data_IF_896582893016
#
_entry.id   IF_896582893016
#
_cell.length_a   1.000
_cell.length_b   1.000
_cell.length_c   1.000
_cell.angle_alpha   90.00
_cell.angle_beta   90.00
_cell.angle_gamma   90.00
#
_symmetry.space_group_name_H-M   'P 1'
#
loop_
_entity.id
_entity.type
_entity.pdbx_description
1 polymer ?
#
# COMPACT_ATOMS: atom_id res chain seq x y z
N UNK A 1 22.67 3.66 -11.51
CA UNK A 1 21.23 3.62 -11.12
C UNK A 1 20.59 3.99 -9.89
N UNK A 2 19.52 4.59 -9.42
CA UNK A 2 19.05 5.16 -8.09
C UNK A 2 18.58 3.75 -7.37
N UNK A 3 19.01 3.88 -6.12
CA UNK A 3 19.01 2.66 -4.97
C UNK A 3 17.39 2.50 -4.78
N UNK A 4 17.10 3.31 -4.84
CA UNK A 4 15.51 3.40 -4.72
C UNK A 4 14.39 2.23 -5.87
N UNK A 5 14.94 2.71 -7.16
CA UNK A 5 14.53 2.17 -8.46
C UNK A 5 15.08 0.08 -8.75
N UNK A 6 16.59 0.27 -7.78
CA UNK A 6 16.78 -0.80 -7.41
C UNK A 6 16.07 -1.83 -6.64
N UNK A 7 15.40 -0.97 -5.58
CA UNK A 7 14.62 -1.86 -4.39
C UNK A 7 13.28 -2.17 -4.83
N UNK A 8 12.71 -1.24 -5.57
CA UNK A 8 11.32 -1.40 -6.61
C UNK A 8 11.42 -2.27 -7.39
N UNK A 9 12.28 -2.59 -8.02
CA UNK A 9 12.65 -3.66 -9.01
C UNK A 9 12.62 -4.92 -8.60
N UNK A 10 13.04 -5.28 -7.25
CA UNK A 10 13.25 -6.16 -6.15
C UNK A 10 12.09 -7.01 -6.14
N UNK A 11 11.26 -5.80 -4.83
CA UNK A 11 9.71 -5.97 -4.83
C UNK A 11 9.23 -6.33 -5.90
N UNK A 12 9.05 -5.90 -7.21
CA UNK A 12 8.00 -6.25 -8.35
C UNK A 12 8.39 -7.63 -8.57
N UNK A 13 9.77 -8.16 -8.52
CA UNK A 13 10.31 -9.26 -9.16
C UNK A 13 9.84 -10.20 -8.04
N UNK A 14 9.28 -10.47 -7.26
CA UNK A 14 9.10 -11.58 -6.33
C UNK A 14 7.24 -11.76 -6.61
N UNK A 15 6.45 -11.06 -7.12
CA UNK A 15 5.57 -11.05 -7.53
C UNK A 15 4.89 -11.90 -8.46
N UNK A 16 3.96 -12.92 -8.73
CA UNK A 16 3.26 -13.33 -10.08
C UNK A 16 3.12 -12.48 -11.39
N UNK A 17 3.78 -13.28 -12.25
CA UNK A 17 3.83 -12.16 -13.70
C UNK A 17 2.56 -11.85 -14.14
N UNK A 18 1.42 -11.90 -13.61
CA UNK A 18 -0.10 -11.05 -13.58
C UNK A 18 -0.30 -10.16 -13.25
N UNK A 19 0.62 -9.77 -11.92
CA UNK A 19 0.48 -8.62 -10.97
C UNK A 19 1.73 -7.43 -11.47
N UNK A 20 2.76 -8.70 -12.17
CA UNK A 20 3.60 -7.72 -12.52
C UNK A 20 3.56 -7.17 -13.72
N UNK A 21 2.50 -7.26 -14.34
CA UNK A 21 1.83 -7.04 -15.86
C UNK A 21 0.85 -5.60 -15.25
N UNK A 22 0.28 -6.23 -14.29
CA UNK A 22 -0.52 -4.78 -14.04
C UNK A 22 -0.39 -3.94 -13.33
N UNK A 23 1.32 -3.97 -12.14
CA UNK A 23 1.60 -2.99 -11.77
C UNK A 23 2.42 -2.28 -12.83
N UNK A 24 3.07 -2.80 -14.29
CA UNK A 24 3.87 -1.78 -14.92
C UNK A 24 2.73 -0.98 -16.18
N UNK A 25 1.17 -1.89 -15.85
CA UNK A 25 0.37 -0.93 -16.34
C UNK A 25 -0.39 0.04 -15.77
N UNK A 26 -0.15 0.80 -14.53
CA UNK A 26 -0.54 1.55 -13.69
C UNK A 26 0.46 2.56 -13.67
N UNK A 27 1.85 2.33 -14.78
CA UNK A 27 2.69 3.31 -14.43
C UNK A 27 2.69 4.44 -15.53
N UNK A 28 2.67 6.07 -15.02
CA UNK A 28 2.83 7.12 -15.57
C UNK A 28 3.50 7.25 -17.17
N UNK A 29 3.15 7.81 -17.76
CA UNK A 29 3.95 7.42 -19.41
C UNK A 29 5.37 8.08 -18.86
N UNK A 30 5.90 9.07 -18.16
CA UNK A 30 7.25 9.44 -17.42
C UNK A 30 7.81 8.17 -17.07
N UNK A 31 7.14 7.55 -15.97
CA UNK A 31 7.71 6.30 -15.39
C UNK A 31 8.22 5.27 -16.23
N UNK A 32 7.08 5.19 -17.18
CA UNK A 32 7.44 4.20 -17.99
C UNK A 32 7.93 4.37 -18.95
N UNK A 33 8.75 5.42 -19.90
CA UNK A 33 9.52 6.10 -20.58
C UNK A 33 11.17 5.90 -19.69
N UNK A 34 11.27 5.79 -18.52
CA UNK A 34 12.59 5.86 -17.87
C UNK A 34 12.66 4.46 -17.73
N UNK A 35 11.82 3.79 -17.11
CA UNK A 35 11.73 2.21 -17.34
C UNK A 35 12.29 1.52 -18.85
N UNK A 36 11.70 2.06 -19.41
CA UNK A 36 12.25 1.38 -20.95
C UNK A 36 13.75 1.94 -20.93
N UNK A 37 14.32 3.31 -20.65
CA UNK A 37 15.39 3.67 -20.68
C UNK A 37 16.39 3.19 -20.05
N UNK A 38 16.21 2.65 -18.73
CA UNK A 38 16.70 1.97 -17.90
C UNK A 38 16.78 0.46 -17.84
N UNK A 39 16.16 -0.05 -19.17
CA UNK A 39 16.16 -1.44 -19.59
C UNK A 39 15.67 -2.25 -18.71
N UNK A 40 14.22 -1.77 -17.75
CA UNK A 40 13.57 -2.12 -16.75
C UNK A 40 13.24 -3.64 -16.76
N UNK A 41 13.13 -3.97 -18.14
CA UNK A 41 12.26 -5.93 -18.74
C UNK A 41 13.22 -6.26 -18.40
N UNK A 42 14.29 -6.22 -18.59
CA UNK A 42 15.80 -7.00 -18.15
C UNK A 42 16.15 -7.06 -17.03
N UNK A 43 15.53 -6.08 -16.56
CA UNK A 43 16.60 -5.87 -15.18
C UNK A 43 15.89 -6.54 -14.59
N UNK A 44 14.45 -6.48 -14.40
CA UNK A 44 13.23 -7.50 -14.02
C UNK A 44 13.02 -8.98 -13.95
N UNK A 45 13.77 -9.25 -15.47
CA UNK A 45 14.23 -10.88 -15.53
C UNK A 45 15.08 -11.17 -15.39
N UNK A 46 16.00 -9.79 -14.79
CA UNK A 46 17.36 -10.63 -13.89
C UNK A 46 16.91 -10.50 -12.16
N UNK A 47 16.18 -9.26 -11.76
CA UNK A 47 15.99 -9.77 -10.30
C UNK A 47 14.89 -10.81 -10.11
N UNK A 48 13.92 -11.41 -11.01
CA UNK A 48 13.35 -12.91 -10.97
C UNK A 48 14.47 -13.82 -10.41
N UNK A 49 15.97 -14.04 -10.72
CA UNK A 49 16.56 -14.78 -10.33
C UNK A 49 17.41 -14.81 -8.97
N UNK A 50 16.96 -13.59 -8.43
CA UNK A 50 16.83 -13.23 -7.12
C UNK A 50 15.86 -13.52 -6.13
N UNK A 51 14.92 -13.97 -6.39
CA UNK A 51 13.61 -14.26 -5.81
C UNK A 51 14.06 -15.43 -4.35
N UNK A 52 14.79 -16.55 -5.06
CA UNK A 52 14.87 -17.29 -4.00
C UNK A 52 15.34 -16.76 -2.59
N UNK A 53 16.29 -15.87 -2.79
CA UNK A 53 16.66 -14.45 -1.59
C UNK A 53 16.02 -14.06 -1.17
N UNK A 54 14.84 -13.61 -1.51
CA UNK A 54 13.70 -12.92 -0.74
C UNK A 54 12.71 -13.61 0.26
N UNK A 55 13.08 -15.05 0.40
CA UNK A 55 12.54 -15.97 0.39
C UNK A 55 13.78 -16.36 2.21
N UNK A 56 14.55 -15.74 2.35
CA UNK A 56 15.54 -15.74 3.42
C UNK A 56 14.85 -15.03 4.41
N UNK A 57 13.75 -15.57 5.78
CA UNK A 57 13.07 -14.95 6.68
C UNK A 57 14.19 -13.87 7.35
N UNK A 58 14.16 -12.90 6.69
CA UNK A 58 14.83 -12.04 8.02
C UNK A 58 14.55 -12.42 9.02
N UNK A 59 15.33 -13.07 9.78
CA UNK A 59 15.13 -13.35 11.66
C UNK A 59 14.03 -12.23 11.72
N UNK A 60 13.20 -12.68 12.27
CA UNK A 60 12.09 -11.82 13.29
C UNK A 60 12.83 -10.92 14.29
N UNK A 61 12.74 -9.88 13.68
CA UNK A 61 13.14 -8.78 15.01
C UNK A 61 11.94 -8.52 15.43
N UNK A 62 11.81 -8.59 16.27
CA UNK A 62 10.44 -8.21 17.27
C UNK A 62 10.78 -6.62 16.95
N UNK A 63 10.13 -6.10 15.95
CA UNK A 63 9.70 -4.67 15.70
C UNK A 63 8.30 -4.60 16.39
N UNK A 64 8.04 -3.43 16.98
CA UNK A 64 6.68 -2.95 17.40
C UNK A 64 5.95 -2.96 16.24
N UNK A 65 4.70 -3.41 15.97
CA UNK A 65 3.63 -3.01 14.74
C UNK A 65 4.25 -1.70 14.38
N UNK A 66 5.33 -1.80 13.35
CA UNK A 66 4.85 -0.23 12.66
C UNK A 66 4.01 -0.21 11.62
N UNK A 67 3.16 0.12 12.21
CA UNK A 67 2.14 1.44 11.79
C UNK A 67 2.71 1.80 10.30
N UNK A 68 2.53 1.54 9.16
CA UNK A 68 2.83 2.22 7.86
C UNK A 68 2.55 3.71 7.66
N UNK A 69 3.43 4.01 7.26
CA UNK A 69 3.66 5.59 6.83
C UNK A 69 2.80 6.43 6.67
N UNK A 70 1.83 5.47 6.08
CA UNK A 70 0.28 6.30 5.89
C UNK A 70 -0.68 6.82 6.40
N UNK A 71 0.01 5.86 7.62
CA UNK A 71 -1.47 6.14 8.99
C UNK A 71 -0.54 6.95 9.65
N UNK A 72 0.16 7.98 9.36
CA UNK A 72 0.60 9.58 9.87
C UNK A 72 0.00 10.42 9.32
N UNK A 73 -0.65 10.21 7.64
CA UNK A 73 -1.64 11.26 7.16
C UNK A 73 -2.80 10.67 7.41
N UNK A 74 -3.55 9.64 7.77
CA UNK A 74 -4.78 9.47 7.93
C UNK A 74 -4.98 9.65 9.23
N UNK A 75 -3.97 9.43 10.66
CA UNK A 75 -4.37 10.18 11.60
C UNK A 75 -4.77 11.33 12.19
N UNK A 76 -4.74 12.30 10.89
CA UNK A 76 -5.15 13.65 11.33
C UNK A 76 -5.88 14.19 10.46
N UNK A 77 -7.10 12.91 10.08
CA UNK A 77 -8.41 13.51 9.41
C UNK A 77 -9.31 13.05 10.12
N UNK A 78 -10.31 13.52 9.66
CA UNK A 78 -11.75 13.46 10.84
C UNK A 78 -12.02 12.25 10.90
N UNK A 79 -12.82 11.87 11.75
CA UNK A 79 -13.18 10.19 12.73
C UNK A 79 -13.69 9.46 11.50
N UNK A 80 -14.67 10.32 10.53
CA UNK A 80 -15.50 9.51 9.90
C UNK A 80 -14.60 9.49 8.41
N UNK A 81 -13.83 9.96 8.15
CA UNK A 81 -13.26 10.27 6.73
C UNK A 81 -11.93 8.67 7.26
N UNK A 82 -11.49 8.44 8.39
CA UNK A 82 -10.92 7.11 8.79
C UNK A 82 -11.78 6.22 9.23
N UNK A 83 -13.07 6.21 9.29
CA UNK A 83 -13.92 4.74 9.31
C UNK A 83 -14.47 4.39 7.98
N UNK A 84 -14.11 5.38 6.90
CA UNK A 84 -14.78 5.28 5.97
C UNK A 84 -13.39 4.50 4.64
N UNK A 85 -11.94 4.55 4.93
CA UNK A 85 -11.02 4.21 4.89
C UNK A 85 -10.72 2.96 5.01
N UNK A 86 -11.06 2.92 6.60
CA UNK A 86 -10.67 1.29 7.23
C UNK A 86 -11.49 0.20 6.62
N UNK A 87 -12.73 1.07 6.46
CA UNK A 87 -14.05 0.08 5.86
C UNK A 87 -13.98 -0.54 4.32
N UNK A 88 -13.23 0.22 3.88
CA UNK A 88 -12.59 0.29 2.47
C UNK A 88 -11.46 -0.97 2.02
N UNK A 89 -10.18 -0.32 2.59
CA UNK A 89 -9.34 -0.74 2.55
C UNK A 89 -9.01 -2.14 3.42
N UNK A 90 -9.73 -2.83 4.40
CA UNK A 90 -9.77 -4.01 5.25
C UNK A 90 -8.48 -4.60 5.78
N UNK A 91 -7.30 -3.56 6.16
CA UNK A 91 -6.14 -3.92 6.02
C UNK A 91 -6.31 -4.51 7.62
N UNK A 92 -4.94 -5.04 7.27
CA UNK A 92 -4.37 -5.77 8.32
C UNK A 92 -3.88 -5.27 9.69
N UNK A 93 -3.58 -4.09 9.48
CA UNK A 93 -3.00 -2.88 10.48
C UNK A 93 -3.78 -2.25 10.89
N UNK A 94 -5.32 -2.63 10.91
CA UNK A 94 -6.23 -1.61 11.20
C UNK A 94 -6.53 -1.73 12.42
N UNK A 95 -6.33 -2.88 13.02
CA UNK A 95 -6.56 -3.34 14.38
C UNK A 95 -5.42 -1.98 15.46
N UNK A 96 -4.56 -2.47 15.08
CA UNK A 96 -2.86 -1.84 15.60
C UNK A 96 -3.38 -0.08 15.52
N UNK A 97 -3.77 0.43 14.29
CA UNK A 97 -3.80 1.47 14.31
C UNK A 97 -4.90 2.31 15.04
N UNK A 98 -6.14 1.64 14.91
CA UNK A 98 -7.31 2.58 15.75
C UNK A 98 -6.89 2.34 17.10
N UNK A 99 -6.19 1.13 17.95
CA UNK A 99 -6.00 1.12 19.18
C UNK A 99 -4.61 2.83 19.77
N UNK A 100 -4.05 2.55 18.69
CA UNK A 100 -3.23 3.98 18.90
C UNK A 100 -3.69 5.39 18.56
N UNK A 101 -5.23 5.41 18.48
CA UNK A 101 -6.09 7.10 17.99
C UNK A 101 -6.76 7.10 19.34
N UNK A 102 -6.96 8.27 20.44
CA UNK A 102 -7.23 8.58 21.39
C UNK A 102 -8.71 8.45 20.86
N UNK A 103 -9.49 8.53 19.60
CA UNK A 103 -10.38 8.37 19.05
C UNK A 103 -11.26 6.85 18.57
N UNK A 104 -10.62 6.02 18.80
CA UNK A 104 -10.60 4.93 18.30
C UNK A 104 -12.16 3.87 18.87
N UNK A 105 -12.46 4.16 19.60
CA UNK A 105 -13.78 3.54 19.76
C UNK A 105 -14.76 4.15 19.02
N UNK A 106 -14.84 5.98 18.94
CA UNK A 106 -15.75 6.49 18.19
C UNK A 106 -15.57 5.97 16.95
N UNK A 107 -14.54 6.04 15.88
CA UNK A 107 -13.70 5.17 14.82
C UNK A 107 -14.51 3.73 14.49
N UNK A 108 -15.01 3.09 15.78
CA UNK A 108 -15.25 2.11 15.84
C UNK A 108 -16.92 1.65 15.23
N UNK A 109 -17.66 2.70 16.29
CA UNK A 109 -18.77 3.24 15.86
C UNK A 109 -19.36 3.84 15.36
N UNK A 110 -18.53 4.51 14.55
CA UNK A 110 -18.98 4.98 13.06
C UNK A 110 -18.72 4.19 11.88
N UNK A 111 -17.44 3.24 11.46
CA UNK A 111 -17.79 1.75 10.89
C UNK A 111 -18.46 1.43 11.13
N UNK A 112 -19.75 0.73 12.50
CA UNK A 112 -20.79 0.20 12.04
C UNK A 112 -22.11 0.76 11.98
N UNK A 113 -22.00 2.00 11.98
CA UNK A 113 -22.99 2.82 12.46
C UNK A 113 -23.39 3.80 11.22
N UNK A 114 -22.24 4.46 10.89
CA UNK A 114 -22.58 6.08 9.64
C UNK A 114 -22.21 5.14 8.44
N UNK A 115 -21.19 4.57 8.68
CA UNK A 115 -20.24 4.15 7.03
C UNK A 115 -21.44 3.08 6.54
N UNK A 116 -22.00 2.46 7.43
CA UNK A 116 -22.95 1.28 6.70
C UNK A 116 -23.66 2.10 5.92
N UNK A 117 -24.48 3.02 6.09
CA UNK A 117 -25.08 4.15 5.39
C UNK A 117 -24.76 5.01 4.50
N UNK A 118 -23.89 5.01 4.06
CA UNK A 118 -22.94 5.77 2.93
C UNK A 118 -23.00 4.92 1.52
N UNK A 119 -23.28 5.35 0.23
CA UNK A 119 -23.28 4.55 -0.94
C UNK A 119 -22.19 3.89 -1.00
N UNK A 120 -22.12 2.95 -1.40
CA UNK A 120 -21.19 2.14 -1.97
C UNK A 120 -19.82 3.18 -2.75
N UNK A 121 -20.42 3.13 -4.05
CA UNK A 121 -19.88 4.16 -4.88
C UNK A 121 -19.05 5.67 -4.16
N UNK A 122 -19.78 6.07 -3.26
CA UNK A 122 -18.62 7.17 -2.44
C UNK A 122 -17.75 6.95 -1.69
N UNK A 123 -18.10 5.90 -1.09
CA UNK A 123 -17.05 4.98 -0.53
C UNK A 123 -15.65 4.57 -1.06
N UNK A 124 -15.99 4.15 -2.01
CA UNK A 124 -14.80 3.75 -3.27
C UNK A 124 -13.99 4.91 -3.87
N UNK A 125 -14.88 5.92 -4.30
CA UNK A 125 -14.34 6.98 -4.59
C UNK A 125 -13.54 7.91 -3.44
N UNK A 126 -13.82 8.25 -2.50
CA UNK A 126 -12.66 8.38 -1.11
C UNK A 126 -11.85 7.75 -1.01
N UNK A 127 -11.53 6.38 -0.93
CA UNK A 127 -10.61 5.40 -0.85
C UNK A 127 -9.88 5.81 -2.08
N UNK A 128 -10.15 5.42 -3.55
CA UNK A 128 -9.50 5.97 -4.33
C UNK A 128 -8.57 7.52 -4.26
N UNK A 129 -9.47 8.08 -4.59
CA UNK A 129 -8.45 9.53 -3.86
C UNK A 129 -7.69 9.45 -2.85
N UNK A 130 -8.04 8.92 -1.71
CA UNK A 130 -6.88 9.10 -0.74
C UNK A 130 -5.90 8.10 -1.45
N UNK A 131 -5.97 7.04 -2.09
CA UNK A 131 -5.15 6.10 -2.82
C UNK A 131 -4.00 7.12 -3.69
N UNK A 132 -4.82 7.45 -4.50
CA UNK A 132 -3.52 8.24 -5.63
C UNK A 132 -2.98 9.67 -4.57
N UNK A 133 -3.29 10.12 -3.56
CA UNK A 133 -2.70 11.60 -2.76
C UNK A 133 -1.51 10.62 -1.82
N UNK A 134 -1.37 9.11 -2.15
CA UNK A 134 -0.22 8.52 -1.37
C UNK A 134 0.59 8.10 -2.67
N UNK A 135 2.10 7.78 -2.02
CA UNK A 135 3.50 7.37 -2.76
C UNK A 135 3.49 5.85 -3.41
N UNK A 136 4.22 5.72 -4.38
CA UNK A 136 4.21 4.23 -4.97
C UNK A 136 4.58 3.27 -3.98
N UNK A 137 5.49 3.25 -3.17
CA UNK A 137 5.81 2.52 -1.51
C UNK A 137 4.57 2.36 -0.23
N UNK A 138 4.05 3.54 -0.32
CA UNK A 138 2.25 4.03 0.45
C UNK A 138 1.71 2.76 -0.09
N UNK A 139 1.48 2.70 -1.41
CA UNK A 139 0.74 2.04 -2.31
C UNK A 139 1.05 0.09 -2.32
N UNK A 140 2.30 -0.01 -2.05
CA UNK A 140 2.61 -1.17 -2.07
C UNK A 140 2.23 -2.13 -0.75
N UNK A 141 2.76 -1.12 0.53
CA UNK A 141 1.88 -1.86 1.52
C UNK A 141 0.48 -1.68 1.79
N UNK A 142 -0.65 -1.04 1.33
CA UNK A 142 -2.11 -0.63 1.07
C UNK A 142 -2.70 -2.69 0.77
N UNK A 143 -1.80 -3.00 -0.28
CA UNK A 143 -2.59 -3.94 -1.18
C UNK A 143 -1.42 -5.34 -0.54
N UNK A 144 -0.42 -5.30 0.46
CA UNK A 144 0.58 -6.61 0.03
C UNK A 144 1.05 -6.62 1.83
N UNK A 145 0.83 -5.51 2.47
CA UNK A 145 0.64 -5.42 4.04
C UNK A 145 0.44 -6.29 4.47
#
# INVERSE_FOLDING_TARGET
>A
MNHEFKKLLLKIAVLPKKDQRWILSQLTAQQQKQFEQNQGNELLHKAQHFRSLAHIPLKEVVTKPQIPSLCDALKHQDSLYIAIILEQGQFNWQKEFITLLDNGDEIHELMDTQVTKIKPDTKLSLFRQWQIEHSFDEQLVMHYG
#
